data_IF_294490978376
#
_entry.id   IF_294490978376
#
_cell.length_a   1.000
_cell.length_b   1.000
_cell.length_c   1.000
_cell.angle_alpha   90.00
_cell.angle_beta   90.00
_cell.angle_gamma   90.00
#
_symmetry.space_group_name_H-M   'P 1'
#
loop_
_entity.id
_entity.type
_entity.pdbx_description
1 polymer ?
#
# COMPACT_ATOMS: atom_id res chain seq x y z
N UNK A 1 15.67 -14.09 10.44
CA UNK A 1 14.34 -14.23 10.87
C UNK A 1 13.85 -12.88 11.42
N UNK A 2 12.77 -13.02 10.32
CA UNK A 2 12.26 -11.27 10.71
C UNK A 2 11.13 -11.44 12.06
N UNK A 3 11.24 -11.00 12.84
CA UNK A 3 10.81 -10.61 14.13
C UNK A 3 9.34 -9.90 13.95
N UNK A 4 8.10 -10.56 12.91
CA UNK A 4 6.90 -10.12 12.66
C UNK A 4 6.26 -10.20 14.09
N UNK A 5 6.08 -8.95 14.90
CA UNK A 5 5.60 -8.32 15.79
C UNK A 5 4.05 -8.30 15.43
N UNK A 6 3.21 -9.65 16.19
CA UNK A 6 1.89 -10.02 16.07
C UNK A 6 1.04 -10.70 16.04
N UNK A 7 0.07 -11.39 17.36
CA UNK A 7 -0.57 -12.45 17.29
C UNK A 7 -0.28 -13.86 17.55
N UNK A 8 0.53 -14.03 18.35
CA UNK A 8 0.21 -15.71 18.57
C UNK A 8 -0.64 -16.63 18.60
N UNK A 9 -1.76 -16.09 18.92
CA UNK A 9 -3.24 -17.08 19.39
C UNK A 9 -4.42 -16.87 18.70
N UNK A 10 -5.12 -17.41 18.70
CA UNK A 10 -6.60 -17.09 17.96
C UNK A 10 -7.36 -16.40 19.16
N UNK A 11 -7.73 -15.52 18.94
CA UNK A 11 -8.88 -15.01 20.18
C UNK A 11 -10.09 -15.55 20.09
N UNK A 12 -10.34 -16.45 19.28
CA UNK A 12 -11.66 -16.65 19.65
C UNK A 12 -11.90 -18.28 20.09
N UNK A 13 -10.61 -18.95 20.04
CA UNK A 13 -10.74 -20.67 20.07
C UNK A 13 -8.88 -20.57 21.09
N UNK A 14 -8.08 -19.34 21.51
CA UNK A 14 -6.99 -19.64 21.91
C UNK A 14 -6.08 -20.37 21.55
N UNK A 15 -6.41 -21.00 20.22
CA UNK A 15 -5.10 -22.01 19.44
C UNK A 15 -4.06 -21.13 18.96
N UNK A 16 -2.80 -21.70 18.73
CA UNK A 16 -1.67 -21.26 18.39
C UNK A 16 -1.54 -21.76 16.94
N UNK A 17 -2.02 -22.52 16.72
CA UNK A 17 -2.42 -22.82 15.04
C UNK A 17 -2.92 -22.34 14.04
N UNK A 18 -2.08 -21.13 13.54
CA UNK A 18 -2.44 -19.84 12.59
C UNK A 18 -1.66 -20.08 11.65
N UNK A 19 -2.76 -19.95 10.38
CA UNK A 19 -1.84 -20.16 9.21
C UNK A 19 -2.02 -18.96 8.51
N UNK A 20 -1.11 -18.90 7.08
CA UNK A 20 -1.28 -17.76 6.41
C UNK A 20 -1.93 -17.77 5.25
N UNK A 21 -2.99 -17.25 4.92
CA UNK A 21 -3.61 -17.58 3.53
C UNK A 21 -3.97 -16.52 2.49
N UNK A 22 -4.04 -16.82 1.89
CA UNK A 22 -5.07 -15.66 0.93
C UNK A 22 -6.57 -15.47 0.70
N UNK A 23 -7.06 -14.09 0.86
CA UNK A 23 -8.16 -13.76 1.40
C UNK A 23 -9.03 -12.72 0.29
N UNK A 24 -10.09 -12.81 0.19
CA UNK A 24 -10.66 -12.03 -0.62
C UNK A 24 -12.25 -11.19 0.36
N UNK A 25 -12.09 -10.13 0.44
CA UNK A 25 -12.87 -9.12 1.36
C UNK A 25 -13.48 -7.95 0.31
N UNK A 26 -14.75 -7.41 0.78
CA UNK A 26 -15.22 -5.92 0.36
C UNK A 26 -15.32 -4.96 1.48
N UNK A 27 -15.32 -4.22 0.92
CA UNK A 27 -14.50 -2.57 1.89
C UNK A 27 -15.66 -1.63 1.36
N UNK A 28 -16.50 -0.90 1.87
CA UNK A 28 -16.83 0.23 1.67
C UNK A 28 -16.26 1.25 1.74
N UNK A 29 -15.63 1.80 0.22
CA UNK A 29 -14.97 3.44 0.28
C UNK A 29 -15.51 4.40 -0.79
N UNK A 30 -15.52 5.61 -0.06
CA UNK A 30 -16.61 6.35 -0.27
C UNK A 30 -18.09 6.02 -1.20
N UNK A 31 -18.96 4.77 -0.57
CA UNK A 31 -19.87 4.50 -1.20
C UNK A 31 -20.07 3.63 -2.38
N UNK A 32 -18.56 3.18 -2.52
CA UNK A 32 -18.29 2.38 -3.70
C UNK A 32 -18.24 0.81 -2.96
N UNK A 33 -18.31 -0.52 -3.23
CA UNK A 33 -18.17 -2.16 -2.88
C UNK A 33 -16.44 -2.03 -3.47
N UNK A 34 -15.37 -1.96 -3.07
CA UNK A 34 -14.67 -2.08 -3.46
C UNK A 34 -13.81 -3.73 -2.86
N UNK A 35 -13.82 -4.54 -4.05
CA UNK A 35 -13.11 -6.32 -3.17
C UNK A 35 -11.76 -6.01 -3.37
N UNK A 36 -11.26 -6.45 -2.41
CA UNK A 36 -9.66 -6.54 -2.60
C UNK A 36 -9.34 -7.96 -2.41
N UNK A 37 -8.74 -8.42 -3.38
CA UNK A 37 -8.41 -9.96 -4.00
C UNK A 37 -6.90 -10.51 -3.13
N UNK A 38 -6.99 -11.15 -2.60
CA UNK A 38 -4.89 -11.81 -2.36
C UNK A 38 -4.70 -11.31 -0.67
N UNK A 39 -5.66 -10.63 0.28
CA UNK A 39 -5.13 -10.29 1.70
C UNK A 39 -4.24 -11.51 2.38
N UNK A 40 -3.23 -10.69 2.85
CA UNK A 40 -2.26 -11.92 3.00
C UNK A 40 -2.40 -12.09 4.81
N UNK A 41 -3.79 -12.46 5.22
CA UNK A 41 -4.30 -12.60 6.37
C UNK A 41 -3.71 -14.25 7.06
N UNK A 42 -3.77 -14.30 8.72
CA UNK A 42 -3.71 -15.12 9.37
C UNK A 42 -5.49 -15.99 9.67
N UNK A 43 -5.20 -17.09 9.54
CA UNK A 43 -6.30 -17.83 9.52
C UNK A 43 -6.23 -19.40 10.99
N UNK A 44 -6.78 -19.01 11.76
CA UNK A 44 -6.53 -20.26 12.86
C UNK A 44 -7.55 -21.56 12.33
N UNK A 45 -6.56 -22.41 12.11
CA UNK A 45 -6.65 -23.69 11.43
C UNK A 45 -8.16 -24.61 12.79
N UNK A 46 -7.90 -24.89 13.85
CA UNK A 46 -8.83 -25.09 14.50
C UNK A 46 -10.23 -24.59 14.66
N UNK A 47 -10.39 -23.20 14.16
CA UNK A 47 -12.01 -22.97 14.48
C UNK A 47 -11.99 -22.24 13.18
N UNK A 48 -11.03 -21.73 11.97
CA UNK A 48 -11.34 -21.10 11.10
C UNK A 48 -11.01 -19.55 11.32
N UNK A 49 -11.57 -18.91 12.57
CA UNK A 49 -11.10 -17.15 12.29
C UNK A 49 -9.76 -16.97 12.00
N UNK A 50 -10.25 -15.75 10.67
CA UNK A 50 -9.50 -14.83 10.34
C UNK A 50 -9.57 -13.72 10.66
N UNK A 51 -7.82 -13.53 10.80
CA UNK A 51 -7.21 -12.58 11.82
C UNK A 51 -6.13 -11.64 11.09
N UNK A 52 -7.14 -10.28 11.12
CA UNK A 52 -6.18 -9.10 10.08
C UNK A 52 -4.61 -8.57 10.85
N UNK A 53 -3.74 -9.20 10.74
CA UNK A 53 -2.94 -8.88 11.45
C UNK A 53 -2.08 -7.73 10.44
N UNK A 54 -0.68 -6.69 11.12
CA UNK A 54 -0.58 -5.96 10.18
C UNK A 54 0.31 -5.44 9.30
N UNK A 55 0.24 -6.75 8.52
CA UNK A 55 0.51 -7.10 7.68
C UNK A 55 -0.26 -6.83 6.36
N UNK A 56 -1.53 -8.00 6.62
CA UNK A 56 -2.79 -7.27 6.06
C UNK A 56 -3.41 -6.60 6.18
N UNK A 57 -3.33 -5.76 7.50
CA UNK A 57 -3.84 -4.08 7.68
C UNK A 57 -2.89 -3.45 6.50
N UNK A 58 -2.07 -3.18 6.30
CA UNK A 58 -1.23 -2.37 5.66
C UNK A 58 -1.19 -2.58 3.99
N UNK A 59 -1.52 -4.03 3.65
CA UNK A 59 -2.10 -4.29 2.25
C UNK A 59 -3.11 -3.31 1.87
N UNK A 60 -4.37 -4.01 2.66
CA UNK A 60 -5.60 -3.27 2.71
C UNK A 60 -5.52 -1.95 2.52
N UNK A 61 -4.66 -1.23 3.44
CA UNK A 61 -4.70 0.59 3.42
C UNK A 61 -4.13 0.72 2.12
N UNK A 62 -3.00 -0.37 1.77
CA UNK A 62 -1.91 0.01 0.37
C UNK A 62 -3.37 0.46 -0.53
N UNK A 63 -4.41 -0.65 -0.64
CA UNK A 63 -5.35 -0.97 -2.17
C UNK A 63 -6.10 -0.02 -1.94
N UNK A 64 -6.88 0.67 -0.49
CA UNK A 64 -7.83 1.40 -0.51
C UNK A 64 -7.14 3.28 -0.80
N UNK A 65 -5.69 3.28 -0.56
CA UNK A 65 -5.35 4.38 -1.49
C UNK A 65 -5.04 4.53 -2.96
N UNK A 66 -4.84 3.14 -3.61
CA UNK A 66 -4.78 2.86 -4.96
C UNK A 66 -6.08 3.01 -5.88
N UNK A 67 -6.84 2.88 -4.64
CA UNK A 67 -8.74 3.17 -5.12
C UNK A 67 -8.82 4.42 -5.33
N UNK A 68 -8.42 5.27 -4.00
CA UNK A 68 -9.22 6.42 -3.71
C UNK A 68 -7.96 7.42 -5.16
N UNK A 69 -6.64 6.71 -5.10
CA UNK A 69 -6.27 8.01 -6.40
C UNK A 69 -6.36 7.30 -7.77
N UNK A 70 -7.52 6.70 -8.05
CA UNK A 70 -7.49 6.07 -9.68
C UNK A 70 -7.16 5.39 -10.21
N UNK A 71 -6.22 4.38 -9.50
CA UNK A 71 -5.30 3.01 -9.95
C UNK A 71 -3.93 3.82 -9.91
N UNK A 72 -3.43 5.27 -9.63
CA UNK A 72 -2.52 5.68 -9.25
C UNK A 72 -1.53 5.11 -8.37
N UNK A 73 0.01 4.45 -8.23
CA UNK A 73 1.04 4.32 -7.23
C UNK A 73 1.84 5.21 -7.36
N UNK A 74 2.22 5.63 -5.81
CA UNK A 74 3.02 6.27 -5.89
C UNK A 74 3.82 5.61 -4.43
N UNK A 75 5.53 5.31 -5.29
CA UNK A 75 6.12 4.44 -4.13
C UNK A 75 7.23 5.03 -3.66
N UNK A 76 7.39 6.75 -3.56
CA UNK A 76 8.45 7.48 -3.57
C UNK A 76 8.71 7.27 -2.20
N UNK A 77 8.06 6.82 -1.25
CA UNK A 77 8.05 7.07 0.20
C UNK A 77 8.74 5.97 0.43
N UNK A 78 8.11 4.89 -0.16
CA UNK A 78 8.68 3.59 0.40
C UNK A 78 9.94 3.43 -0.03
N UNK A 79 10.41 3.90 -1.53
CA UNK A 79 11.65 3.78 -1.85
C UNK A 79 12.82 5.12 -0.74
N UNK A 80 11.90 5.73 -0.43
CA UNK A 80 13.13 6.80 0.10
C UNK A 80 13.52 5.87 1.69
N UNK A 81 12.37 5.66 2.27
CA UNK A 81 12.80 5.13 3.37
C UNK A 81 13.58 3.83 3.22
N UNK A 82 13.44 2.68 2.30
CA UNK A 82 15.00 1.87 2.26
C UNK A 82 15.95 2.19 1.85
N UNK A 83 16.33 3.33 1.01
CA UNK A 83 17.70 3.99 0.62
C UNK A 83 17.66 4.92 1.92
N UNK A 84 17.07 5.11 3.19
CA UNK A 84 17.65 5.87 4.17
C UNK A 84 17.82 7.45 3.44
N UNK A 85 16.67 8.24 2.31
CA UNK A 85 17.11 9.55 2.13
C UNK A 85 15.86 10.32 2.84
N UNK A 86 16.32 11.49 3.18
CA UNK A 86 15.74 12.47 4.00
C UNK A 86 15.20 13.45 2.60
N UNK A 87 13.74 13.93 3.47
CA UNK A 87 13.32 15.11 2.19
C UNK A 87 14.04 16.43 1.87
N UNK A 88 14.84 16.39 3.05
CA UNK A 88 16.11 17.60 2.32
C UNK A 88 16.94 17.20 1.37
N UNK A 89 17.21 16.22 1.71
CA UNK A 89 18.38 15.45 0.20
C UNK A 89 17.39 15.54 -0.99
N UNK A 90 16.66 15.15 -1.01
CA UNK A 90 15.47 15.37 -2.52
C UNK A 90 15.67 16.36 -2.79
N UNK A 91 14.67 17.59 -1.49
CA UNK A 91 14.93 18.70 -2.02
C UNK A 91 15.68 19.88 -2.05
N UNK A 92 17.37 19.33 -2.07
CA UNK A 92 18.41 19.60 -2.77
C UNK A 92 18.27 19.28 -4.07
N UNK A 93 18.32 17.92 -4.25
CA UNK A 93 18.20 17.20 -6.06
C UNK A 93 16.99 18.41 -6.86
N UNK A 94 15.89 18.21 -6.63
CA UNK A 94 15.06 19.01 -6.90
C UNK A 94 14.98 20.41 -7.03
N UNK A 95 15.74 21.30 -5.90
CA UNK A 95 16.07 22.63 -6.41
C UNK A 95 14.26 23.27 -5.53
N UNK A 96 14.08 22.57 -4.49
CA UNK A 96 13.09 23.25 -3.77
C UNK A 96 13.50 22.74 -2.06
N UNK A 97 12.47 23.44 -1.33
CA UNK A 97 12.13 23.25 0.12
C UNK A 97 11.67 21.82 0.62
N UNK A 98 12.21 21.22 1.90
CA UNK A 98 12.31 20.01 2.84
C UNK A 98 10.28 20.01 2.59
N UNK A 99 9.53 21.17 3.23
CA UNK A 99 8.25 21.53 3.00
C UNK A 99 7.54 20.86 1.31
N UNK A 100 8.41 21.94 0.65
CA UNK A 100 7.38 21.24 -0.87
C UNK A 100 7.62 19.57 -1.07
N UNK A 101 8.75 18.78 -1.14
CA UNK A 101 8.94 17.92 -1.44
C UNK A 101 7.71 17.10 -0.17
N UNK A 102 7.67 17.67 0.86
CA UNK A 102 6.53 16.52 1.57
C UNK A 102 4.88 16.80 1.06
N UNK A 103 4.76 18.03 0.26
CA UNK A 103 3.55 18.21 -0.38
C UNK A 103 3.25 17.59 -1.78
N UNK A 104 4.71 17.48 -2.52
CA UNK A 104 4.70 16.79 -3.60
C UNK A 104 4.57 15.44 -3.32
N UNK A 105 5.07 14.52 -2.39
CA UNK A 105 4.92 13.43 -2.25
C UNK A 105 3.50 12.85 -1.58
N UNK A 106 3.13 14.10 -1.11
CA UNK A 106 1.30 14.04 -0.87
C UNK A 106 0.46 13.87 -1.99
N UNK A 107 0.77 14.52 -3.15
CA UNK A 107 0.15 14.70 -4.48
C UNK A 107 -0.19 13.44 -5.19
N UNK A 108 -1.89 13.45 -5.16
CA UNK A 108 -2.46 12.17 -5.78
C UNK A 108 -2.37 12.53 -7.39
N UNK A 109 -1.97 13.11 -7.78
CA UNK A 109 -1.78 13.89 -9.39
C UNK A 109 -0.98 14.49 -9.48
N UNK A 110 0.50 14.00 -10.03
CA UNK A 110 1.89 13.96 -10.08
C UNK A 110 1.62 14.16 -11.81
N UNK A 111 2.41 15.24 -12.57
CA UNK A 111 2.62 15.81 -14.08
C UNK A 111 3.55 14.93 -14.01
N UNK A 112 4.22 14.52 -15.31
CA UNK A 112 5.23 13.61 -15.71
C UNK A 112 7.00 14.07 -15.35
N UNK A 113 6.39 15.32 -15.63
CA UNK A 113 8.04 16.16 -15.39
C UNK A 113 8.62 16.08 -13.51
N UNK A 114 7.33 16.37 -13.20
CA UNK A 114 7.55 16.23 -11.89
C UNK A 114 7.71 14.53 -11.41
N UNK A 115 7.10 13.87 -11.86
CA UNK A 115 7.62 11.83 -12.05
C UNK A 115 8.95 12.16 -12.57
N UNK A 116 9.48 11.81 -13.38
CA UNK A 116 10.84 12.28 -13.69
C UNK A 116 11.66 12.30 -12.63
N UNK A 117 11.76 13.93 -11.92
CA UNK A 117 12.61 14.46 -11.51
C UNK A 117 12.63 13.82 -10.16
N UNK A 118 11.19 13.48 -9.45
CA UNK A 118 11.22 12.76 -8.54
C UNK A 118 12.43 11.52 -8.55
N UNK A 119 12.11 10.59 -9.20
CA UNK A 119 12.60 9.48 -9.77
C UNK A 119 13.80 9.61 -10.00
N UNK A 120 14.33 10.46 -10.70
CA UNK A 120 16.17 11.33 -10.63
C UNK A 120 16.65 11.24 -9.38
N UNK A 121 15.61 12.13 -8.59
CA UNK A 121 16.25 12.50 -6.91
C UNK A 121 16.20 11.29 -6.04
N UNK A 122 15.67 10.22 -6.57
CA UNK A 122 15.91 8.94 -5.56
C UNK A 122 16.79 8.17 -6.40
N UNK A 123 17.50 8.05 -7.43
CA UNK A 123 18.36 7.52 -8.03
C UNK A 123 17.36 5.94 -8.72
N UNK A 124 16.20 6.00 -9.36
CA UNK A 124 15.22 5.13 -9.56
C UNK A 124 14.53 5.27 -11.25
N UNK A 125 14.46 3.89 -12.06
CA UNK A 125 13.95 4.11 -13.28
C UNK A 125 12.54 4.58 -12.98
N UNK A 126 11.26 5.73 -13.43
CA UNK A 126 10.09 6.02 -13.25
C UNK A 126 9.05 4.96 -12.90
N UNK A 127 9.28 3.69 -13.72
CA UNK A 127 8.07 2.72 -13.68
C UNK A 127 8.71 1.98 -12.45
N UNK A 128 9.37 2.48 -11.66
CA UNK A 128 9.86 1.24 -10.26
C UNK A 128 9.51 1.84 -9.09
N UNK A 129 8.75 3.28 -9.49
CA UNK A 129 9.02 4.41 -8.42
C UNK A 129 7.09 4.63 -8.91
N UNK A 130 6.12 4.83 -10.04
CA UNK A 130 5.18 4.98 -10.49
C UNK A 130 4.43 4.22 -11.14
N UNK A 131 3.37 3.66 -10.92
CA UNK A 131 2.63 2.74 -11.63
C UNK A 131 1.14 2.95 -11.75
N UNK A 132 0.20 2.49 -12.22
CA UNK A 132 -1.21 2.37 -13.04
C UNK A 132 -1.60 1.56 -12.56
N UNK A 133 -2.69 1.11 -11.80
CA UNK A 133 -3.28 -0.40 -12.19
C UNK A 133 -4.90 0.20 -12.61
N UNK A 134 -5.36 -0.88 -12.68
CA UNK A 134 -6.81 -0.60 -13.62
C UNK A 134 -7.89 -0.96 -12.82
N UNK A 135 -8.74 0.40 -12.50
CA UNK A 135 -10.01 -0.32 -11.76
C UNK A 135 -11.10 -0.59 -12.36
N UNK A 136 -11.46 -1.79 -12.46
CA UNK A 136 -12.52 -2.41 -13.33
C UNK A 136 -13.86 -2.62 -12.19
N UNK A 137 -15.04 -2.06 -12.77
CA UNK A 137 -16.52 -2.13 -12.18
C UNK A 137 -17.21 -3.55 -13.07
N UNK A 138 -17.75 -4.53 -11.89
CA UNK A 138 -18.06 -5.80 -12.58
C UNK A 138 -19.26 -5.83 -11.46
N UNK A 139 -20.35 -6.04 -11.95
CA UNK A 139 -21.91 -6.42 -11.11
C UNK A 139 -21.53 -5.36 -9.82
N UNK A 140 -21.74 -3.71 -10.10
CA UNK A 140 -21.78 -2.92 -9.03
C UNK A 140 -20.47 -2.79 -8.34
N UNK A 141 -19.50 -3.75 -8.08
CA UNK A 141 -18.74 -4.20 -7.49
C UNK A 141 -17.37 -3.31 -8.18
N UNK A 142 -16.31 -2.95 -7.42
CA UNK A 142 -14.85 -2.08 -8.19
C UNK A 142 -13.76 -3.63 -7.97
N UNK A 143 -12.72 -3.57 -8.69
CA UNK A 143 -11.46 -4.45 -8.82
C UNK A 143 -10.33 -3.46 -9.47
N UNK A 144 -9.26 -3.82 -8.26
CA UNK A 144 -8.36 -3.61 -8.67
C UNK A 144 -7.06 -4.31 -9.70
N UNK A 145 -7.24 -4.56 -10.80
CA UNK A 145 -6.67 -5.13 -11.59
C UNK A 145 -4.98 -4.98 -12.18
#
# INVERSE_FOLDING_TARGET
MSKTSGVSFCTECFSENLNRILHTDKFNVSNKTLVIESIPVLQCSDCGEIIIDTVASQYIDEQISIFNNNGFINKVNLIKKSKKLSNEKIGETLGVTKQRVGQILQSDNLDVRTMLKLANAIDEPVTSVFGFKNIVKINNEYYIK
#
